data_IF_527703048157
#
_entry.id   IF_527703048157
#
_cell.length_a   1.000
_cell.length_b   1.000
_cell.length_c   1.000
_cell.angle_alpha   90.00
_cell.angle_beta   90.00
_cell.angle_gamma   90.00
#
_symmetry.space_group_name_H-M   'P 1'
#
loop_
_entity.id
_entity.type
_entity.pdbx_description
1 polymer ?
#
# COMPACT_ATOMS: atom_id res chain seq x y z
N UNK A 1 -12.29 -10.49 -8.98
CA UNK A 1 -11.24 -10.12 -9.55
C UNK A 1 -10.33 -9.99 -9.23
N UNK A 2 -8.63 -10.88 -10.33
CA UNK A 2 -8.02 -11.17 -9.71
C UNK A 2 -6.79 -9.59 -9.60
N UNK A 3 -6.13 -9.17 -9.05
CA UNK A 3 -5.54 -8.38 -9.11
C UNK A 3 -3.80 -9.09 -8.58
N UNK A 4 -2.91 -8.69 -10.14
CA UNK A 4 -1.86 -9.21 -10.00
C UNK A 4 -0.90 -8.31 -8.96
N UNK A 5 0.10 -9.24 -8.47
CA UNK A 5 0.71 -8.86 -7.46
C UNK A 5 1.44 -7.92 -7.97
N UNK A 6 1.89 -7.02 -7.07
CA UNK A 6 2.92 -5.49 -7.37
C UNK A 6 2.67 -4.51 -8.25
N UNK A 7 1.03 -4.66 -8.58
CA UNK A 7 0.47 -3.32 -9.41
C UNK A 7 -0.35 -2.55 -8.42
N UNK A 8 0.08 -1.66 -8.59
CA UNK A 8 -0.76 -0.30 -7.62
C UNK A 8 -2.32 -0.35 -7.06
N UNK A 9 -3.04 -0.86 -7.71
CA UNK A 9 -4.32 -1.62 -6.86
C UNK A 9 -4.23 -3.05 -6.01
N UNK A 10 -2.85 -3.62 -6.79
CA UNK A 10 -3.10 -5.02 -5.53
C UNK A 10 -2.73 -3.94 -4.14
N UNK A 11 -1.71 -3.23 -4.20
CA UNK A 11 -1.34 -2.70 -2.66
C UNK A 11 -2.13 -1.45 -2.21
N UNK A 12 -3.02 -0.87 -2.70
CA UNK A 12 -3.95 -0.18 -2.57
C UNK A 12 -5.22 -0.87 -1.68
N UNK A 13 -5.83 -2.20 -2.27
CA UNK A 13 -6.44 -2.90 -1.48
C UNK A 13 -5.80 -3.68 -0.44
N UNK A 14 -4.88 -4.01 -0.33
CA UNK A 14 -3.93 -4.96 0.82
C UNK A 14 -3.69 -3.79 1.98
N UNK A 15 -3.68 -2.12 1.79
CA UNK A 15 -3.58 -1.12 2.65
C UNK A 15 -4.92 -0.79 3.01
N UNK A 16 -5.95 -0.75 1.99
CA UNK A 16 -7.41 -0.71 2.41
C UNK A 16 -8.03 -1.69 3.51
N UNK A 17 -7.29 -3.03 2.89
CA UNK A 17 -7.59 -4.26 3.50
C UNK A 17 -7.57 -4.18 5.22
N UNK A 18 -6.41 -3.74 5.23
CA UNK A 18 -5.80 -3.33 7.04
C UNK A 18 -6.45 -2.78 7.69
N UNK A 19 -6.15 -1.28 6.82
CA UNK A 19 -7.08 -0.06 7.58
C UNK A 19 -8.44 -0.29 7.97
N UNK A 20 -9.54 -1.22 7.22
CA UNK A 20 -10.95 -1.73 7.80
C UNK A 20 -10.54 -2.24 8.88
N UNK A 21 -9.73 -3.46 8.61
CA UNK A 21 -9.28 -4.52 9.86
C UNK A 21 -9.46 -3.82 10.83
N UNK A 22 -8.54 -2.63 11.29
CA UNK A 22 -7.86 -1.90 12.60
C UNK A 22 -9.18 -0.76 12.49
N UNK A 23 -10.17 -0.67 11.68
CA UNK A 23 -11.27 -0.08 12.13
C UNK A 23 -10.72 1.83 11.29
N UNK A 24 -10.34 1.71 10.54
CA UNK A 24 -9.57 2.93 9.89
C UNK A 24 -8.74 3.73 11.22
N UNK A 25 -8.30 3.08 11.84
CA UNK A 25 -7.74 4.13 13.10
C UNK A 25 -6.31 4.47 12.69
N UNK A 26 -6.23 5.79 13.11
CA UNK A 26 -4.96 6.58 12.93
C UNK A 26 -3.65 6.11 12.14
N UNK A 27 -3.32 6.03 11.08
CA UNK A 27 -2.40 5.37 10.73
C UNK A 27 -2.03 4.68 10.38
N UNK A 28 -2.96 3.44 10.37
CA UNK A 28 -3.52 2.67 10.06
C UNK A 28 -2.81 2.23 8.38
N UNK A 29 -3.02 2.86 7.46
CA UNK A 29 -2.08 2.99 6.36
C UNK A 29 -0.95 2.95 6.19
N UNK A 30 -0.12 4.20 6.98
CA UNK A 30 1.23 4.43 7.36
C UNK A 30 1.66 2.73 7.69
N UNK A 31 1.54 2.33 8.59
CA UNK A 31 1.55 1.18 9.36
C UNK A 31 1.73 0.05 8.44
N UNK A 32 0.70 -0.13 7.25
CA UNK A 32 0.75 -1.25 6.26
C UNK A 32 1.69 -0.89 5.33
N UNK A 33 1.70 0.01 4.84
CA UNK A 33 2.45 1.00 4.32
C UNK A 33 3.89 0.20 4.41
N UNK A 34 4.23 1.07 5.43
CA UNK A 34 5.56 0.38 5.85
C UNK A 34 6.10 -1.16 6.18
N UNK A 35 4.87 -2.09 6.46
CA UNK A 35 5.02 -3.53 6.98
C UNK A 35 5.73 -3.54 5.08
N UNK A 36 4.95 -3.14 4.37
CA UNK A 36 5.22 -3.68 2.66
C UNK A 36 6.36 -3.71 2.22
N UNK A 37 6.54 -2.42 2.88
CA UNK A 37 7.79 -1.91 2.03
C UNK A 37 9.18 -2.80 2.94
N UNK A 38 9.00 -2.75 3.72
CA UNK A 38 9.94 -3.88 4.77
C UNK A 38 10.30 -4.80 4.10
N UNK A 39 8.65 -5.75 3.51
CA UNK A 39 8.68 -6.59 3.21
C UNK A 39 9.57 -6.81 1.77
N UNK A 40 9.05 -5.59 0.79
CA UNK A 40 9.87 -6.03 -0.02
C UNK A 40 11.17 -5.84 -0.74
N UNK A 41 12.12 -5.03 0.66
CA UNK A 41 13.16 -4.91 0.69
C UNK A 41 14.11 -5.97 1.23
N UNK A 42 13.48 -6.59 2.54
CA UNK A 42 14.29 -7.29 3.26
C UNK A 42 13.46 -9.11 3.09
N UNK A 43 12.51 -9.52 2.68
CA UNK A 43 11.88 -10.61 2.59
C UNK A 43 11.35 -11.48 1.43
N UNK A 44 11.81 -10.22 0.58
CA UNK A 44 11.15 -10.77 -0.95
C UNK A 44 12.13 -10.63 -2.18
N UNK A 45 12.05 -11.85 -2.07
CA UNK A 45 13.32 -12.52 -3.19
C UNK A 45 13.12 -12.43 -4.60
N UNK A 46 13.31 -11.40 -5.21
CA UNK A 46 12.82 -11.56 -6.47
C UNK A 46 14.01 -10.61 -7.60
N UNK A 47 14.04 -10.17 -8.84
CA UNK A 47 14.56 -9.39 -9.60
C UNK A 47 14.75 -8.25 -8.98
N UNK A 48 15.79 -7.28 -8.87
CA UNK A 48 15.84 -5.85 -8.26
C UNK A 48 14.98 -5.27 -9.09
N UNK A 49 14.79 -5.06 -10.67
CA UNK A 49 13.79 -4.79 -11.73
C UNK A 49 12.85 -4.68 -11.15
N UNK A 50 12.05 -5.67 -10.27
CA UNK A 50 10.52 -6.23 -9.90
C UNK A 50 10.62 -5.55 -8.67
N UNK A 51 11.29 -5.56 -7.85
CA UNK A 51 11.39 -4.70 -6.66
C UNK A 51 11.37 -3.69 -6.59
N UNK A 52 11.89 -2.45 -7.51
CA UNK A 52 11.92 -1.11 -7.80
C UNK A 52 10.70 -1.23 -8.05
N UNK A 53 9.83 -1.88 -9.22
CA UNK A 53 8.47 -1.18 -9.58
C UNK A 53 7.94 -1.49 -8.77
N UNK A 54 7.89 -2.82 -8.01
CA UNK A 54 6.87 -2.81 -6.82
C UNK A 54 7.07 -2.03 -5.80
N UNK A 55 8.01 -1.25 -5.36
CA UNK A 55 8.42 -0.51 -4.35
C UNK A 55 7.76 1.41 -4.97
N UNK A 56 8.16 1.39 -6.30
CA UNK A 56 7.20 2.66 -7.30
C UNK A 56 6.02 2.72 -6.94
N UNK A 57 4.93 1.27 -7.11
CA UNK A 57 3.46 1.12 -7.31
C UNK A 57 2.94 1.27 -6.21
N UNK A 58 3.82 0.80 -4.92
CA UNK A 58 3.73 1.07 -3.45
C UNK A 58 3.46 2.38 -3.17
N UNK A 59 4.20 3.00 -3.48
CA UNK A 59 4.55 4.41 -3.16
C UNK A 59 3.84 5.56 -3.75
N UNK A 60 3.18 4.83 -5.03
CA UNK A 60 2.15 5.55 -5.95
C UNK A 60 1.14 5.33 -5.26
N UNK A 61 0.30 4.14 -4.74
CA UNK A 61 -0.99 3.77 -3.95
C UNK A 61 -0.97 4.44 -2.70
N UNK A 62 0.22 4.96 -1.83
CA UNK A 62 -0.19 5.42 -0.36
C UNK A 62 -0.39 6.98 -1.25
N UNK A 63 0.06 7.23 -2.08
CA UNK A 63 -0.23 8.83 -2.26
C UNK A 63 -1.64 9.06 -2.83
N UNK A 64 -1.93 8.33 -3.67
CA UNK A 64 -3.99 7.94 -3.88
C UNK A 64 -4.68 7.79 -2.73
N UNK A 65 -4.30 6.94 -1.62
CA UNK A 65 -5.01 6.83 -0.52
C UNK A 65 -4.46 7.49 0.56
N UNK A 66 -3.49 8.62 0.26
CA UNK A 66 -3.68 10.27 1.54
C UNK A 66 -4.65 11.27 0.77
N UNK A 67 -4.46 11.22 -0.89
CA UNK A 67 -4.97 12.21 -1.51
C UNK A 67 -6.56 11.96 -1.19
N UNK A 68 -7.03 10.53 -1.46
CA UNK A 68 -8.37 10.57 -0.98
C UNK A 68 -8.88 10.21 0.51
N UNK A 69 -7.77 10.05 1.04
CA UNK A 69 -8.28 10.78 2.67
C UNK A 69 -8.53 12.17 3.02
N UNK A 70 -8.12 12.74 2.53
CA UNK A 70 -8.70 14.53 2.32
C UNK A 70 -9.45 14.85 2.02
N UNK A 71 -10.47 13.93 1.19
CA UNK A 71 -11.97 13.82 0.71
C UNK A 71 -13.00 13.83 1.84
N UNK A 72 -12.33 12.99 3.08
CA UNK A 72 -13.13 12.10 3.55
C UNK A 72 -12.87 13.23 4.71
N UNK A 73 -12.13 13.77 5.19
CA UNK A 73 -12.19 15.01 6.43
C UNK A 73 -13.02 16.39 6.47
N UNK A 74 -13.98 16.32 5.44
CA UNK A 74 -15.04 17.44 5.58
C UNK A 74 -16.02 16.65 5.81
N UNK A 75 -16.29 16.50 7.01
CA UNK A 75 -18.04 15.98 7.38
C UNK A 75 -18.06 16.29 8.85
#
# INVERSE_FOLDING_TARGET
MTVLFGTVEFFEREMLDYAKKKQFAKNSIMEKYSSLKHELLYDFVCDEKLRIECLQNLSIAYQKLLEHDYEYQIV
#
